data_IF_786525012583
#
_entry.id   IF_786525012583
#
_cell.length_a   1.000
_cell.length_b   1.000
_cell.length_c   1.000
_cell.angle_alpha   90.00
_cell.angle_beta   90.00
_cell.angle_gamma   90.00
#
_symmetry.space_group_name_H-M   'P 1'
#
loop_
_entity.id
_entity.type
_entity.pdbx_description
1 polymer ?
#
# COMPACT_ATOMS: atom_id res chain seq x y z
N UNK A 1 -29.66 -38.31 27.37
CA UNK A 1 -28.75 -37.57 26.86
C UNK A 1 -29.52 -36.77 25.71
N UNK A 2 -29.02 -35.56 25.84
CA UNK A 2 -29.84 -34.27 25.48
C UNK A 2 -28.64 -33.66 24.73
N UNK A 3 -28.39 -33.37 23.54
CA UNK A 3 -27.35 -32.91 22.71
C UNK A 3 -27.77 -31.53 22.75
N UNK A 4 -26.36 -30.94 23.29
CA UNK A 4 -26.84 -29.31 23.47
C UNK A 4 -26.48 -28.53 22.16
N UNK A 5 -26.93 -27.59 21.87
CA UNK A 5 -26.87 -26.74 20.40
C UNK A 5 -24.97 -26.40 20.11
N UNK A 6 -24.45 -26.46 19.28
CA UNK A 6 -23.50 -26.46 18.44
C UNK A 6 -23.51 -24.77 18.31
N UNK A 7 -23.09 -24.27 19.31
CA UNK A 7 -22.63 -22.64 18.82
C UNK A 7 -21.58 -22.11 17.58
N UNK A 8 -21.91 -22.42 16.54
CA UNK A 8 -20.87 -21.77 15.39
C UNK A 8 -20.66 -20.48 16.15
N UNK A 9 -19.46 -20.36 15.94
CA UNK A 9 -18.71 -18.91 16.27
C UNK A 9 -18.64 -18.28 14.92
N UNK A 10 -19.66 -17.68 14.92
CA UNK A 10 -19.34 -16.56 13.37
C UNK A 10 -18.29 -15.97 13.55
N UNK A 11 -17.39 -15.83 13.71
CA UNK A 11 -15.90 -14.77 13.13
C UNK A 11 -16.85 -13.87 12.06
N UNK A 12 -17.47 -13.00 12.69
CA UNK A 12 -17.85 -11.87 12.32
C UNK A 12 -16.65 -11.23 12.10
N UNK A 13 -15.88 -11.59 10.36
CA UNK A 13 -14.86 -10.59 9.65
C UNK A 13 -14.99 -9.57 9.36
N UNK A 14 -14.54 -8.38 9.69
CA UNK A 14 -14.56 -6.78 9.14
C UNK A 14 -14.75 -6.95 7.83
N UNK A 15 -15.85 -6.81 7.08
CA UNK A 15 -16.06 -6.36 5.82
C UNK A 15 -15.13 -5.51 5.62
N UNK A 16 -14.24 -5.34 4.29
CA UNK A 16 -13.45 -4.30 4.11
C UNK A 16 -13.28 -4.34 2.94
N UNK A 17 -13.51 -3.17 1.81
CA UNK A 17 -12.85 -2.59 0.70
C UNK A 17 -12.40 -1.82 0.38
N UNK A 18 -10.99 -1.87 -0.55
CA UNK A 18 -10.06 -1.21 -1.10
C UNK A 18 -10.68 -0.50 -2.62
N UNK A 19 -10.89 0.89 -2.06
CA UNK A 19 -11.21 1.98 -3.15
C UNK A 19 -10.20 3.26 -3.59
N UNK A 20 -10.34 3.11 -5.40
CA UNK A 20 -9.25 3.94 -5.47
C UNK A 20 -10.21 5.48 -5.12
N UNK A 21 -9.41 6.48 -5.00
CA UNK A 21 -9.40 7.97 -4.66
C UNK A 21 -9.05 8.57 -6.06
N UNK A 22 -10.38 9.12 -6.75
CA UNK A 22 -9.92 9.80 -7.85
C UNK A 22 -9.64 11.37 -7.59
N UNK A 23 -8.38 11.70 -8.03
CA UNK A 23 -8.03 13.85 -7.58
C UNK A 23 -9.40 13.94 -8.54
N UNK A 24 -9.80 15.45 -8.06
CA UNK A 24 -9.79 16.05 -8.38
C UNK A 24 -9.18 16.99 -9.68
N UNK A 25 -9.40 17.43 -11.25
CA UNK A 25 -8.28 17.55 -12.32
C UNK A 25 -8.77 18.88 -12.84
N UNK A 26 -8.16 19.58 -12.63
CA UNK A 26 -8.98 20.65 -13.42
C UNK A 26 -8.54 20.97 -14.64
N UNK A 27 -6.81 20.49 -14.77
CA UNK A 27 -6.05 20.31 -16.54
C UNK A 27 -5.09 19.45 -16.53
N UNK A 28 -4.49 19.19 -17.78
CA UNK A 28 -3.33 17.73 -17.73
C UNK A 28 -2.35 18.61 -17.35
N UNK A 29 -2.19 19.67 -17.32
CA UNK A 29 -0.56 20.49 -17.10
C UNK A 29 -0.61 20.78 -15.42
N UNK A 30 -1.99 21.07 -15.07
CA UNK A 30 -1.66 21.01 -13.35
C UNK A 30 -1.43 19.87 -12.37
N UNK A 31 -0.53 20.38 -11.40
CA UNK A 31 -0.67 19.06 -10.49
C UNK A 31 -1.54 18.56 -9.97
N UNK A 32 -1.67 17.20 -9.30
CA UNK A 32 -2.80 16.68 -9.07
C UNK A 32 -3.05 17.25 -7.93
N UNK A 33 -4.28 17.59 -7.02
CA UNK A 33 -4.68 17.53 -6.03
C UNK A 33 -4.44 16.08 -5.40
N UNK A 34 -3.84 15.52 -4.20
CA UNK A 34 -4.33 14.13 -3.53
C UNK A 34 -5.36 14.42 -3.24
N UNK A 35 -6.28 13.06 -3.14
CA UNK A 35 -7.75 12.94 -2.82
C UNK A 35 -7.88 12.71 -1.95
N UNK A 36 -7.10 13.36 -0.82
CA UNK A 36 -7.17 12.77 1.13
C UNK A 36 -7.84 14.13 1.51
N UNK A 37 -8.40 14.56 2.75
CA UNK A 37 -8.29 16.06 3.62
C UNK A 37 -7.69 15.44 5.07
N UNK A 38 -6.87 16.63 5.16
CA UNK A 38 -6.49 16.47 6.69
C UNK A 38 -7.45 15.21 7.65
N UNK A 39 -7.19 14.32 8.19
CA UNK A 39 -7.93 13.47 9.26
C UNK A 39 -6.95 12.72 10.25
N UNK A 40 -7.31 13.23 11.74
CA UNK A 40 -7.01 12.93 12.75
C UNK A 40 -6.12 11.66 12.70
N UNK A 41 -5.12 11.28 12.70
CA UNK A 41 -4.56 9.38 12.59
C UNK A 41 -3.66 8.98 11.40
N UNK A 42 -3.60 10.07 10.60
CA UNK A 42 -3.20 10.30 9.41
C UNK A 42 -1.89 11.50 9.21
N UNK A 43 -0.71 11.08 8.78
CA UNK A 43 -0.42 11.82 8.57
C UNK A 43 -0.13 13.28 7.13
N UNK A 44 -0.94 13.95 8.01
CA UNK A 44 -1.11 15.32 6.93
C UNK A 44 -0.48 15.86 5.91
N UNK A 45 0.92 16.15 5.90
CA UNK A 45 1.87 16.12 5.33
C UNK A 45 2.00 15.09 4.16
N UNK A 46 1.78 14.17 4.05
CA UNK A 46 2.35 12.82 3.54
C UNK A 46 1.11 12.55 1.99
N UNK A 47 -0.31 13.61 2.62
CA UNK A 47 -1.61 13.21 1.77
C UNK A 47 -2.71 14.11 1.59
N UNK A 48 -1.71 15.28 2.20
CA UNK A 48 -2.91 16.45 1.69
C UNK A 48 -2.34 18.16 1.31
N UNK A 49 -1.53 17.44 -0.17
CA UNK A 49 -0.74 18.12 -1.06
C UNK A 49 -1.19 17.71 -2.33
N UNK A 50 0.13 18.38 -3.35
CA UNK A 50 -0.47 17.84 -4.95
C UNK A 50 0.90 16.88 -5.56
N UNK A 51 0.88 16.48 -5.94
CA UNK A 51 1.78 15.36 -7.14
C UNK A 51 1.65 15.87 -8.52
N UNK A 52 2.81 15.91 -8.77
CA UNK A 52 3.38 16.35 -9.95
C UNK A 52 3.34 15.26 -11.51
N UNK A 53 3.53 14.02 -10.67
CA UNK A 53 3.04 12.87 -11.79
C UNK A 53 1.63 12.69 -11.26
N UNK A 54 1.16 12.86 -13.00
CA UNK A 54 -0.57 12.11 -13.06
C UNK A 54 -0.13 11.16 -13.39
N UNK A 55 0.49 10.08 -13.63
CA UNK A 55 0.63 8.59 -13.73
C UNK A 55 0.07 7.64 -12.26
N UNK A 56 0.21 8.76 -10.40
CA UNK A 56 -0.22 8.03 -9.47
C UNK A 56 -1.61 7.83 -9.31
N UNK A 57 -1.98 6.59 -8.34
CA UNK A 57 -3.28 6.31 -7.96
C UNK A 57 -3.13 5.86 -6.71
N UNK A 58 -4.38 6.44 -5.59
CA UNK A 58 -4.47 6.90 -4.18
C UNK A 58 -5.47 6.00 -4.07
N UNK A 59 -5.15 4.84 -2.89
CA UNK A 59 -6.49 3.72 -2.18
C UNK A 59 -6.80 3.91 -0.95
N UNK A 60 -7.55 4.04 -0.64
CA UNK A 60 -8.24 3.61 0.74
C UNK A 60 -8.64 2.20 0.95
N UNK A 61 -8.64 1.66 2.10
CA UNK A 61 -9.35 0.85 2.76
C UNK A 61 -10.10 1.44 3.90
N UNK A 62 -11.38 0.49 3.76
CA UNK A 62 -12.30 0.81 4.30
C UNK A 62 -13.43 0.08 5.11
N UNK A 63 -12.97 0.01 6.54
CA UNK A 63 -14.81 -0.53 7.34
C UNK A 63 -15.80 -0.56 6.72
N UNK A 64 -16.24 -1.43 5.94
CA UNK A 64 -17.73 -1.56 5.57
C UNK A 64 -18.57 -1.44 6.47
N UNK A 65 -18.02 -2.15 7.69
CA UNK A 65 -19.11 -2.24 9.15
C UNK A 65 -19.09 -0.45 9.54
N UNK A 66 -18.16 -0.08 9.59
CA UNK A 66 -18.37 1.49 10.40
C UNK A 66 -18.08 2.56 9.73
N UNK A 67 -17.65 2.09 7.92
CA UNK A 67 -17.44 3.40 7.97
C UNK A 67 -16.20 4.33 7.38
N UNK A 68 -15.07 3.38 8.77
CA UNK A 68 -14.24 4.54 8.95
C UNK A 68 -13.13 3.91 8.06
N UNK A 69 -12.29 4.47 7.45
CA UNK A 69 -10.75 4.66 6.78
C UNK A 69 -9.32 4.14 7.41
N UNK A 70 -8.95 3.09 7.03
CA UNK A 70 -8.39 2.19 7.56
C UNK A 70 -6.97 2.29 7.59
N UNK A 71 -6.64 2.33 5.90
CA UNK A 71 -5.13 2.68 5.61
C UNK A 71 -5.51 3.52 4.45
N UNK A 72 -4.24 3.77 4.25
CA UNK A 72 -3.74 5.07 2.69
C UNK A 72 -2.96 4.38 1.63
N UNK A 73 -2.93 4.24 0.53
CA UNK A 73 -1.84 3.91 -0.19
C UNK A 73 -1.85 4.50 -1.34
N UNK A 74 -0.75 5.36 -1.93
CA UNK A 74 0.08 6.16 -3.13
C UNK A 74 0.55 5.06 -4.14
N UNK A 75 0.19 4.90 -5.08
CA UNK A 75 0.86 4.14 -6.33
C UNK A 75 1.71 4.77 -7.23
N UNK A 76 2.49 4.22 -8.17
CA UNK A 76 2.98 4.33 -9.45
C UNK A 76 3.06 3.00 -10.15
N UNK A 77 1.74 2.70 -10.73
CA UNK A 77 2.18 1.48 -12.05
C UNK A 77 2.83 1.15 -12.62
N UNK A 78 3.86 2.42 -13.10
CA UNK A 78 4.47 1.92 -14.06
C UNK A 78 5.75 2.84 -13.32
N UNK A 79 6.27 2.07 -12.46
CA UNK A 79 7.30 2.33 -12.02
C UNK A 79 8.66 2.06 -12.13
N UNK A 80 9.99 2.78 -12.43
CA UNK A 80 11.43 2.34 -12.58
C UNK A 80 12.10 2.62 -10.86
N UNK A 81 11.54 2.23 -9.95
CA UNK A 81 12.23 2.68 -8.59
C UNK A 81 13.68 1.63 -8.36
N UNK A 82 13.06 0.70 -9.06
CA UNK A 82 14.47 -0.90 -9.36
C UNK A 82 15.35 -0.50 -10.01
N UNK A 83 15.44 0.33 -11.06
CA UNK A 83 16.56 0.78 -11.70
C UNK A 83 18.24 0.63 -11.28
N UNK A 84 18.18 1.60 -10.16
CA UNK A 84 19.96 1.20 -9.23
C UNK A 84 19.72 0.16 -8.35
N UNK A 85 18.95 -0.75 -8.50
CA UNK A 85 19.06 -2.32 -7.93
C UNK A 85 19.43 -3.17 -8.13
N UNK A 86 18.44 -3.32 -9.42
CA UNK A 86 18.38 -4.49 -10.67
C UNK A 86 17.89 -3.96 -11.91
N UNK A 87 17.90 -5.12 -12.67
CA UNK A 87 17.15 -4.83 -13.77
C UNK A 87 15.31 -5.18 -13.44
N UNK A 88 14.54 -3.55 -14.26
CA UNK A 88 13.27 -3.49 -13.89
C UNK A 88 12.42 -4.29 -15.38
N UNK A 89 11.30 -4.85 -14.96
CA UNK A 89 10.47 -5.71 -15.65
C UNK A 89 10.55 -4.28 -16.93
N UNK A 90 10.07 -4.79 -18.26
CA UNK A 90 9.81 -3.95 -19.52
C UNK A 90 8.40 -3.23 -19.00
N UNK A 91 7.66 -3.66 -18.34
CA UNK A 91 6.68 -2.44 -18.13
C UNK A 91 6.82 -1.63 -16.82
N UNK A 92 7.30 -1.63 -15.99
CA UNK A 92 7.83 -1.40 -14.73
C UNK A 92 7.40 -2.28 -13.62
N UNK A 93 7.38 -1.54 -12.21
CA UNK A 93 6.44 -2.18 -10.95
C UNK A 93 5.25 -0.90 -10.39
N UNK A 94 4.52 -2.49 -10.28
CA UNK A 94 3.60 -1.53 -9.64
C UNK A 94 4.70 -0.72 -8.22
N UNK A 95 4.63 0.40 -8.02
CA UNK A 95 5.40 1.09 -7.03
C UNK A 95 4.58 1.28 -5.72
N UNK A 96 4.53 0.67 -4.90
CA UNK A 96 4.04 1.35 -3.28
C UNK A 96 5.09 2.49 -3.01
N UNK A 97 4.38 3.65 -3.04
CA UNK A 97 5.38 5.16 -3.04
C UNK A 97 5.17 5.61 -1.06
N UNK A 98 3.85 5.50 -0.84
CA UNK A 98 3.07 5.89 0.51
C UNK A 98 2.35 4.62 0.58
N UNK A 99 2.38 4.30 2.15
CA UNK A 99 1.94 3.27 2.45
C UNK A 99 1.61 3.47 4.15
N UNK A 100 -0.02 4.15 4.35
CA UNK A 100 -0.12 4.59 6.01
C UNK A 100 -1.08 3.56 6.36
N UNK A 101 -1.01 3.46 7.83
CA UNK A 101 -2.10 2.85 8.68
C UNK A 101 -2.49 3.83 9.93
N UNK A 102 -3.77 4.19 9.70
CA UNK A 102 -4.40 4.81 10.52
C UNK A 102 -3.96 4.78 12.09
N UNK A 103 -3.69 5.56 12.73
CA UNK A 103 -2.99 5.84 14.21
C UNK A 103 -3.39 4.81 15.20
N UNK A 104 -4.78 4.66 15.61
CA UNK A 104 -5.50 3.83 15.84
C UNK A 104 -5.55 2.51 15.94
N UNK A 105 -5.52 1.72 14.63
CA UNK A 105 -5.85 0.85 13.69
C UNK A 105 -4.33 0.23 13.57
N UNK A 106 -2.93 0.70 13.72
CA UNK A 106 -1.66 0.26 13.67
C UNK A 106 -1.52 -1.32 14.15
N UNK A 107 -0.94 -2.18 13.67
CA UNK A 107 -0.52 -3.48 14.59
C UNK A 107 -1.40 -4.37 14.60
N UNK A 108 -2.84 -3.97 13.64
CA UNK A 108 -3.82 -5.10 13.91
C UNK A 108 -3.92 -5.80 12.38
N UNK A 109 -3.28 -5.79 11.60
CA UNK A 109 -3.02 -6.36 10.01
C UNK A 109 -3.49 -5.72 8.92
N UNK A 110 -3.81 -4.40 9.15
CA UNK A 110 -5.03 -3.76 7.72
C UNK A 110 -4.10 -3.38 7.17
N UNK A 111 -2.84 -3.02 7.23
CA UNK A 111 -1.81 -2.42 6.07
C UNK A 111 -1.30 -4.19 5.14
N UNK A 112 -1.38 -5.00 5.82
CA UNK A 112 -1.54 -6.51 4.87
C UNK A 112 -2.74 -6.37 3.93
N UNK A 113 -3.54 -6.33 4.72
CA UNK A 113 -5.43 -6.87 3.88
C UNK A 113 -5.49 -5.69 3.21
N UNK A 114 -4.83 -4.20 3.21
CA UNK A 114 -4.75 -3.57 1.92
C UNK A 114 -3.86 -3.87 0.91
N UNK A 115 -2.88 -4.30 1.09
CA UNK A 115 -1.50 -4.89 -0.03
C UNK A 115 -2.65 -5.80 -0.85
N UNK A 116 -3.10 -6.97 0.04
CA UNK A 116 -3.40 -8.45 -0.45
C UNK A 116 -4.49 -8.00 -1.84
N UNK A 117 -5.48 -6.92 -1.24
CA UNK A 117 -6.65 -6.38 -2.21
C UNK A 117 -6.38 -5.11 -2.91
N UNK A 118 -4.68 -4.41 -3.15
CA UNK A 118 -3.98 -4.12 -4.06
C UNK A 118 -3.72 -4.66 -5.10
N UNK A 119 -3.12 -6.19 -4.99
CA UNK A 119 -2.86 -7.01 -5.37
C UNK A 119 -3.59 -7.99 -6.58
N UNK A 120 -4.89 -7.80 -5.98
CA UNK A 120 -5.94 -8.01 -6.60
C UNK A 120 -6.64 -7.28 -7.93
N UNK A 121 -6.21 -5.73 -7.57
CA UNK A 121 -6.74 -5.08 -8.51
C UNK A 121 -5.50 -4.09 -9.51
N UNK A 122 -4.42 -4.34 -8.96
CA UNK A 122 -3.40 -3.57 -10.37
C UNK A 122 -2.70 -5.19 -10.42
N UNK A 123 -1.66 -5.26 -11.57
CA UNK A 123 -0.67 -6.14 -12.15
C UNK A 123 0.77 -5.57 -11.18
N UNK A 124 1.34 -6.94 -10.66
CA UNK A 124 2.64 -6.99 -10.58
C UNK A 124 3.69 -7.10 -11.34
N UNK A 125 4.75 -7.04 -11.05
CA UNK A 125 5.37 -7.62 -9.75
C UNK A 125 5.34 -5.86 -8.71
N UNK A 126 5.47 -6.14 -7.60
CA UNK A 126 5.06 -4.57 -7.14
C UNK A 126 6.06 -4.61 -6.41
N UNK A 127 6.86 -2.91 -6.15
CA UNK A 127 8.04 -3.01 -5.59
C UNK A 127 7.56 -1.80 -4.05
N UNK A 128 8.84 -1.91 -3.81
CA UNK A 128 9.02 -0.10 -2.69
C UNK A 128 9.96 -0.01 -1.60
N UNK A 129 10.13 1.28 -1.87
CA UNK A 129 11.47 1.78 -0.77
C UNK A 129 11.12 1.35 0.53
N UNK A 130 11.78 1.34 1.51
CA UNK A 130 11.59 1.39 2.86
C UNK A 130 11.98 2.43 3.62
N UNK A 131 11.09 3.07 3.59
CA UNK A 131 11.69 4.59 4.36
C UNK A 131 10.84 4.37 5.96
N UNK A 132 11.51 5.60 6.81
CA UNK A 132 11.39 5.47 8.31
C UNK A 132 10.99 3.99 9.29
N UNK A 133 11.88 3.01 8.94
CA UNK A 133 11.87 1.91 9.38
C UNK A 133 10.67 0.86 9.05
N UNK A 134 10.53 1.16 7.74
CA UNK A 134 9.18 0.05 6.99
C UNK A 134 10.05 -1.53 7.05
N UNK A 135 11.14 -1.77 6.98
CA UNK A 135 11.57 -3.02 6.43
C UNK A 135 10.95 -3.99 6.90
N UNK A 136 10.82 -4.23 8.79
CA UNK A 136 9.78 -5.63 9.60
C UNK A 136 8.34 -5.69 8.61
N UNK A 137 7.74 -4.52 7.82
CA UNK A 137 6.53 -4.78 7.33
C UNK A 137 6.63 -5.44 5.99
N UNK A 138 7.54 -4.65 5.02
CA UNK A 138 7.73 -5.57 3.71
C UNK A 138 8.43 -6.89 4.29
N UNK A 139 9.31 -7.29 5.05
CA UNK A 139 9.50 -8.50 5.11
C UNK A 139 8.79 -9.21 5.67
N UNK A 140 7.77 -8.77 6.59
CA UNK A 140 6.36 -9.38 6.96
C UNK A 140 5.43 -10.25 5.77
N UNK A 141 5.68 -9.37 4.82
CA UNK A 141 4.73 -9.81 3.82
C UNK A 141 5.06 -10.85 2.73
N UNK A 142 6.37 -11.04 3.61
CA UNK A 142 7.72 -11.87 2.36
C UNK A 142 8.33 -11.51 1.35
N UNK A 143 7.59 -10.28 0.82
CA UNK A 143 9.03 -9.50 0.02
C UNK A 143 10.12 -9.67 -0.01
N UNK A 144 10.99 -9.65 -1.22
CA UNK A 144 12.46 -9.82 -1.36
C UNK A 144 13.00 -8.32 -1.15
N UNK A 145 14.28 -8.28 0.09
CA UNK A 145 15.03 -7.14 -0.21
C UNK A 145 16.34 -7.15 -1.06
N UNK A 146 16.11 -5.93 -1.56
CA UNK A 146 17.72 -5.72 -2.49
C UNK A 146 18.06 -4.22 -1.67
N UNK A 147 19.35 -4.39 -1.76
CA UNK A 147 20.43 -3.20 -1.18
C UNK A 147 20.76 -2.47 -2.50
N UNK A 148 20.99 -1.40 -2.04
CA UNK A 148 21.67 -0.57 -3.10
C UNK A 148 23.14 -0.59 -3.71
N UNK A 149 23.66 -1.59 -4.97
CA UNK A 149 25.01 -1.73 -4.94
C UNK A 149 25.89 -1.03 -4.55
N UNK A 150 25.87 0.58 -4.83
CA UNK A 150 26.58 1.82 -4.68
C UNK A 150 26.97 2.03 -3.22
N UNK A 151 26.29 2.24 -2.41
CA UNK A 151 26.08 2.43 -1.45
C UNK A 151 24.74 2.18 -0.32
N UNK A 152 25.02 1.11 0.74
CA UNK A 152 23.71 0.50 1.15
C UNK A 152 23.56 1.63 2.60
N UNK A 153 24.05 2.14 3.07
CA UNK A 153 24.37 2.97 4.30
C UNK A 153 23.64 4.20 4.37
N UNK A 154 23.23 4.63 2.63
CA UNK A 154 22.42 5.82 2.72
C UNK A 154 21.90 5.68 1.23
N UNK A 155 21.42 4.41 1.44
CA UNK A 155 19.98 4.19 0.34
C UNK A 155 19.02 3.51 0.96
N UNK A 156 18.17 3.27 0.84
CA UNK A 156 16.65 2.70 1.10
C UNK A 156 17.33 1.36 0.55
N UNK A 157 16.36 0.26 1.35
CA UNK A 157 16.06 -0.75 1.18
C UNK A 157 15.36 -1.00 0.16
N UNK A 158 15.19 -1.86 -1.56
CA UNK A 158 14.06 -2.09 -2.17
C UNK A 158 13.90 -3.24 -1.47
N UNK A 159 12.22 -3.12 -1.53
CA UNK A 159 11.46 -4.69 -0.97
C UNK A 159 10.61 -5.07 -2.76
N UNK A 160 10.61 -5.92 -3.11
CA UNK A 160 10.35 -6.28 -4.12
C UNK A 160 9.40 -7.54 -3.98
N UNK A 161 7.86 -7.85 -4.64
CA UNK A 161 7.33 -8.90 -4.64
C UNK A 161 7.26 -9.67 -6.05
N UNK A 162 7.47 -10.91 -5.83
CA UNK A 162 7.35 -11.55 -7.57
C UNK A 162 6.71 -12.31 -8.00
N UNK A 163 5.53 -12.45 -8.72
CA UNK A 163 4.51 -13.44 -8.41
C UNK A 163 5.06 -14.30 -9.56
N UNK A 164 5.65 -15.19 -8.50
CA UNK A 164 5.91 -16.99 -8.79
C UNK A 164 6.89 -17.21 -7.73
N UNK A 165 7.42 -16.55 -6.60
CA UNK A 165 8.26 -17.24 -6.06
C UNK A 165 7.54 -17.18 -4.61
N UNK A 166 6.30 -18.17 -4.43
CA UNK A 166 6.03 -18.88 -3.29
C UNK A 166 6.93 -19.55 -2.84
N UNK A 167 7.40 -19.99 -1.42
CA UNK A 167 8.46 -20.90 -1.03
C UNK A 167 7.80 -22.52 -1.29
#
# INVERSE_FOLDING_TARGET
MIAGPNRAAGTCGSSTRLVERCPEHTDERDPVVKPFTSATGFTDDWWVDFNWDTSVRWFSLIDDTTGDELVRVEVVPTSEVGALYRTVPANGYTEIELIEVHGEHRRQGWGRTAIEKLQEQLPGPYAALAKDGAEPFWTGLGWTAFQHPGDPEHCDVLFIDEPGQMP
#
